data_IF_611352763400
#
_entry.id   IF_611352763400
#
_cell.length_a   1.000
_cell.length_b   1.000
_cell.length_c   1.000
_cell.angle_alpha   90.00
_cell.angle_beta   90.00
_cell.angle_gamma   90.00
#
_symmetry.space_group_name_H-M   'P 1'
#
loop_
_entity.id
_entity.type
_entity.pdbx_description
1 polymer ?
#
# COMPACT_ATOMS: atom_id res chain seq x y z
N UNK A 1 7.70 16.61 -16.79
CA UNK A 1 9.18 15.98 -16.54
C UNK A 1 8.50 14.75 -16.09
N UNK A 2 9.40 13.54 -16.56
CA UNK A 2 8.85 12.85 -16.10
C UNK A 2 10.12 12.41 -15.45
N UNK A 3 9.94 12.22 -13.33
CA UNK A 3 10.75 12.19 -12.65
C UNK A 3 11.67 11.08 -12.63
N UNK A 4 12.89 10.66 -13.24
CA UNK A 4 13.43 9.33 -13.02
C UNK A 4 13.16 8.34 -11.57
N UNK A 5 12.79 7.05 -11.80
CA UNK A 5 12.62 6.41 -10.42
C UNK A 5 13.93 6.96 -9.07
N UNK A 6 13.69 7.41 -8.54
CA UNK A 6 14.77 7.53 -6.71
C UNK A 6 15.08 6.12 -6.95
N UNK A 7 16.33 5.40 -7.03
CA UNK A 7 16.72 4.72 -6.58
C UNK A 7 16.92 4.40 -4.99
N UNK A 8 16.09 3.17 -4.42
CA UNK A 8 16.26 2.86 -3.61
C UNK A 8 17.87 2.64 -2.76
N UNK A 9 18.61 3.52 -1.79
CA UNK A 9 17.93 3.54 -0.87
C UNK A 9 18.03 5.31 -0.58
N UNK A 10 18.00 5.96 -1.84
CA UNK A 10 18.22 7.49 -1.46
C UNK A 10 17.41 8.22 -0.71
N UNK A 11 17.39 9.72 -0.35
CA UNK A 11 16.82 10.24 0.01
C UNK A 11 15.31 10.46 -1.31
N UNK A 12 13.97 10.67 -0.50
CA UNK A 12 12.84 10.51 -0.79
C UNK A 12 12.25 9.01 -1.72
N UNK A 13 13.08 7.81 -1.74
CA UNK A 13 12.45 7.17 -1.67
C UNK A 13 11.73 6.61 -1.06
N UNK A 14 10.55 5.48 -0.84
CA UNK A 14 9.12 4.76 -0.23
C UNK A 14 9.84 3.92 0.26
N UNK A 15 9.87 3.71 1.59
CA UNK A 15 10.27 2.26 2.29
C UNK A 15 9.37 1.25 2.68
N UNK A 16 9.37 0.55 3.15
CA UNK A 16 8.64 -0.43 3.96
C UNK A 16 9.25 -0.72 5.54
N UNK A 17 9.21 -0.50 6.67
CA UNK A 17 9.89 -0.93 7.76
C UNK A 17 8.78 -1.62 8.37
N UNK A 18 8.80 -2.71 8.97
CA UNK A 18 7.73 -2.89 9.91
C UNK A 18 6.45 -3.53 9.45
N UNK A 19 6.57 -3.03 7.78
CA UNK A 19 5.50 -3.38 7.06
C UNK A 19 4.41 -2.04 6.47
N UNK A 20 4.78 -0.82 7.34
CA UNK A 20 3.98 0.21 7.46
C UNK A 20 5.26 0.72 6.41
N UNK A 21 4.67 2.06 5.68
CA UNK A 21 5.28 2.75 4.27
C UNK A 21 5.48 3.99 5.23
N UNK A 22 7.02 4.58 5.03
CA UNK A 22 8.04 5.95 5.25
C UNK A 22 8.58 6.26 4.04
N UNK A 23 9.22 7.01 3.95
CA UNK A 23 10.14 8.11 3.08
C UNK A 23 10.93 7.96 4.41
N UNK A 24 12.28 7.74 3.12
CA UNK A 24 13.80 7.86 3.78
C UNK A 24 14.14 9.49 3.59
N UNK A 25 14.41 9.86 4.63
CA UNK A 25 14.39 11.57 4.18
C UNK A 25 16.00 11.96 4.55
N UNK A 26 16.51 11.18 5.22
CA UNK A 26 18.23 11.26 4.98
C UNK A 26 18.95 10.05 4.99
N UNK A 27 20.43 9.79 4.86
CA UNK A 27 21.01 8.65 4.68
C UNK A 27 22.23 8.88 6.36
N UNK A 28 22.80 8.37 7.34
CA UNK A 28 23.72 8.33 7.69
C UNK A 28 25.02 7.19 7.89
N UNK A 29 25.81 7.12 8.18
CA UNK A 29 26.74 6.11 8.45
C UNK A 29 27.41 5.23 7.09
N UNK A 30 27.45 6.34 6.07
CA UNK A 30 27.87 5.94 4.87
C UNK A 30 26.66 5.14 3.94
N UNK A 31 25.48 5.30 4.20
CA UNK A 31 24.15 4.80 3.92
C UNK A 31 23.74 3.61 4.76
N UNK A 32 24.47 2.87 6.09
CA UNK A 32 24.18 2.18 6.90
C UNK A 32 22.68 2.05 7.72
N UNK A 33 22.33 3.46 7.78
CA UNK A 33 21.41 3.78 8.83
C UNK A 33 20.26 5.19 8.12
N UNK A 34 19.30 5.17 7.86
CA UNK A 34 18.13 5.91 7.29
C UNK A 34 17.19 6.45 8.68
N UNK A 35 17.35 8.03 8.42
CA UNK A 35 16.03 8.72 8.95
C UNK A 35 14.47 8.29 7.89
N UNK A 36 14.05 7.83 8.59
CA UNK A 36 12.66 7.24 8.30
C UNK A 36 11.57 8.57 8.93
N UNK A 37 10.59 8.75 7.83
CA UNK A 37 9.70 10.00 8.47
C UNK A 37 8.52 9.44 8.07
N UNK A 38 7.47 9.80 8.43
CA UNK A 38 6.12 9.21 8.02
C UNK A 38 4.93 10.03 7.95
N UNK A 39 4.47 11.00 7.20
CA UNK A 39 3.13 11.68 7.50
C UNK A 39 1.97 11.02 7.31
N UNK A 40 0.75 11.42 7.91
CA UNK A 40 -0.32 10.94 8.06
C UNK A 40 -1.23 10.89 9.10
N UNK A 41 -2.47 10.98 8.73
CA UNK A 41 -4.11 11.07 10.11
C UNK A 41 -3.54 10.26 10.68
N UNK A 42 -3.04 8.99 11.46
CA UNK A 42 -2.86 8.22 12.46
C UNK A 42 -1.27 7.81 12.84
N UNK A 43 -0.55 8.26 12.08
CA UNK A 43 1.07 8.43 13.16
C UNK A 43 1.93 9.18 12.43
N UNK A 44 1.96 10.79 12.66
CA UNK A 44 3.23 11.20 12.39
C UNK A 44 3.97 10.49 13.27
N UNK A 45 5.72 10.25 12.44
CA UNK A 45 6.56 9.25 12.99
C UNK A 45 7.89 9.97 12.56
N UNK A 46 9.32 9.94 13.30
CA UNK A 46 10.11 10.14 12.90
C UNK A 46 11.10 9.50 13.71
N UNK A 47 12.35 7.89 12.71
CA UNK A 47 13.04 7.15 13.47
C UNK A 47 14.35 6.82 12.54
N UNK A 48 15.30 6.66 13.30
CA UNK A 48 16.38 6.07 12.31
C UNK A 48 15.72 4.66 12.09
N UNK A 49 16.56 3.90 11.30
CA UNK A 49 16.71 2.76 10.94
C UNK A 49 17.71 2.08 10.22
N UNK A 50 17.87 0.54 10.13
CA UNK A 50 19.36 -0.22 9.20
C UNK A 50 18.58 -0.06 7.92
N UNK A 51 19.31 0.67 6.85
CA UNK A 51 18.79 0.14 5.48
C UNK A 51 18.67 -1.05 5.44
N UNK A 52 19.27 -2.00 6.20
CA UNK A 52 18.98 -3.63 5.62
C UNK A 52 17.64 -4.08 6.12
N UNK A 53 17.42 -3.38 6.94
CA UNK A 53 15.95 -3.89 7.20
C UNK A 53 14.77 -3.21 6.61
N UNK A 54 14.80 -1.97 5.59
CA UNK A 54 14.02 -1.44 5.19
C UNK A 54 14.07 -2.43 3.63
N UNK A 55 12.92 -2.32 3.24
CA UNK A 55 12.65 -3.09 1.49
C UNK A 55 11.58 -1.82 0.66
N UNK A 56 12.54 -2.17 -0.38
CA UNK A 56 11.63 -1.15 -1.58
C UNK A 56 10.32 -1.38 -1.64
N UNK A 57 9.61 -0.19 -1.15
CA UNK A 57 7.95 -0.51 -1.17
C UNK A 57 7.33 -0.02 -2.58
N UNK A 58 8.37 -0.10 -3.86
CA UNK A 58 8.08 -0.17 -5.32
C UNK A 58 8.10 -1.46 -5.69
N UNK A 59 9.02 -1.99 -4.85
CA UNK A 59 9.20 -3.62 -5.76
C UNK A 59 8.22 -4.56 -5.12
N UNK A 60 7.97 -4.20 -3.89
CA UNK A 60 6.43 -5.26 -3.22
C UNK A 60 5.30 -5.03 -3.84
N UNK A 61 5.26 -3.70 -4.33
CA UNK A 61 4.17 -3.37 -4.67
C UNK A 61 3.93 -4.03 -6.32
N UNK A 62 5.18 -4.12 -6.82
CA UNK A 62 5.26 -4.97 -8.53
C UNK A 62 4.76 -6.71 -8.03
N UNK A 63 5.80 -7.52 -6.99
CA UNK A 63 5.49 -8.50 -6.35
C UNK A 63 3.83 -8.63 -6.05
N UNK A 64 3.42 -7.89 -5.40
CA UNK A 64 1.74 -7.89 -4.78
C UNK A 64 1.08 -8.43 -6.03
N UNK A 65 1.14 -7.47 -6.91
CA UNK A 65 0.36 -7.69 -8.01
C UNK A 65 0.69 -9.16 -9.13
N UNK A 66 1.94 -9.75 -9.24
CA UNK A 66 2.13 -10.74 -9.17
C UNK A 66 1.66 -12.31 -8.98
N UNK A 67 1.70 -11.52 -7.17
CA UNK A 67 0.65 -12.56 -6.36
C UNK A 67 -0.69 -13.08 -6.87
N UNK A 68 -1.12 -12.11 -7.11
CA UNK A 68 -2.63 -12.46 -8.17
C UNK A 68 -2.69 -13.09 -9.04
N UNK A 69 -1.77 -14.70 -9.13
CA UNK A 69 -1.99 -15.82 -9.78
C UNK A 69 -2.99 -16.57 -10.06
N UNK A 70 -3.52 -16.35 -11.28
CA UNK A 70 -4.68 -17.20 -11.74
C UNK A 70 -5.97 -16.21 -12.09
N UNK A 71 -5.78 -15.19 -11.74
CA UNK A 71 -6.80 -14.00 -12.20
C UNK A 71 -7.03 -13.81 -13.32
N UNK A 72 -8.56 -13.60 -13.97
CA UNK A 72 -9.06 -12.72 -15.43
C UNK A 72 -7.92 -11.27 -15.50
N UNK A 73 -7.77 -11.05 -16.78
CA UNK A 73 -7.63 -10.01 -16.99
C UNK A 73 -8.18 -8.77 -16.63
N UNK A 74 -9.63 -8.82 -16.62
CA UNK A 74 -10.15 -7.23 -15.54
C UNK A 74 -9.97 -7.64 -14.30
N UNK A 75 -9.64 -8.65 -13.22
CA UNK A 75 -9.29 -8.05 -11.98
C UNK A 75 -7.84 -8.14 -12.08
N UNK A 76 -6.94 -7.93 -12.96
CA UNK A 76 -5.30 -7.74 -12.81
C UNK A 76 -5.27 -6.07 -12.84
N UNK A 77 -6.15 -5.72 -13.95
CA UNK A 77 -6.31 -4.02 -13.98
C UNK A 77 -7.26 -3.62 -13.02
N UNK A 78 -7.51 -4.41 -12.27
CA UNK A 78 -8.79 -3.65 -11.05
C UNK A 78 -7.53 -3.61 -9.90
N UNK A 79 -7.18 -4.61 -9.70
CA UNK A 79 -5.76 -5.18 -8.61
C UNK A 79 -4.67 -3.96 -9.16
N UNK A 80 -4.20 -3.51 -9.67
CA UNK A 80 -3.14 -2.47 -10.34
C UNK A 80 -3.89 -1.05 -10.00
N UNK A 81 -5.37 -1.11 -10.49
CA UNK A 81 -5.77 0.95 -10.06
C UNK A 81 -5.46 0.49 -8.38
N UNK A 82 -6.22 -0.63 -7.81
CA UNK A 82 -6.30 -0.36 -6.20
C UNK A 82 -4.99 -0.19 -5.93
N UNK A 83 -3.53 -0.93 -5.76
CA UNK A 83 -2.39 -0.90 -5.79
C UNK A 83 -2.13 0.57 -6.04
N UNK A 84 -2.30 1.16 -6.86
CA UNK A 84 -1.78 2.67 -7.58
C UNK A 84 -2.91 3.65 -6.34
N UNK A 85 -3.96 3.49 -5.97
CA UNK A 85 -4.54 4.36 -5.29
C UNK A 85 -4.43 4.51 -4.01
N UNK A 86 -3.63 2.85 -3.62
CA UNK A 86 -3.20 2.57 -2.07
C UNK A 86 -2.39 2.93 -2.07
N UNK A 87 -1.23 3.49 -2.76
CA UNK A 87 0.22 3.37 -2.88
C UNK A 87 0.79 4.06 -1.92
N UNK A 88 0.15 5.47 -1.34
CA UNK A 88 0.62 5.92 -0.82
C UNK A 88 -0.44 5.86 0.76
N UNK A 89 -0.96 5.10 1.00
CA UNK A 89 -1.93 4.74 1.99
C UNK A 89 -1.53 3.96 3.23
N UNK A 90 -1.96 3.69 4.53
CA UNK A 90 -1.28 3.12 5.18
C UNK A 90 -2.90 2.22 6.01
N UNK A 91 -3.97 2.95 5.61
CA UNK A 91 -5.04 1.97 6.25
C UNK A 91 -6.11 2.95 5.35
N UNK A 92 -6.99 2.08 5.19
CA UNK A 92 -8.40 2.66 4.07
C UNK A 92 -9.30 1.67 4.54
N UNK A 93 -10.39 2.35 4.55
CA UNK A 93 -11.41 1.86 4.73
C UNK A 93 -12.28 1.43 4.05
N UNK A 94 -13.37 0.09 3.81
CA UNK A 94 -13.30 -0.52 2.73
C UNK A 94 -14.65 0.00 1.78
N UNK A 95 -15.33 0.94 2.93
CA UNK A 95 -16.91 1.46 1.81
C UNK A 95 -15.55 2.33 1.39
N UNK A 96 -14.75 3.22 1.23
CA UNK A 96 -14.18 4.51 0.94
C UNK A 96 -13.65 3.72 0.09
N UNK A 97 -12.64 2.92 -0.33
CA UNK A 97 -12.30 2.14 -1.52
C UNK A 97 -13.21 1.53 -2.29
N UNK A 98 -14.97 1.06 -1.91
CA UNK A 98 -15.25 0.79 -2.59
C UNK A 98 -15.88 2.11 -3.57
N UNK A 99 -16.34 3.23 -2.81
CA UNK A 99 -17.15 4.42 -3.22
C UNK A 99 -16.27 4.84 -4.60
N UNK A 100 -14.24 4.77 -4.04
CA UNK A 100 -12.98 5.20 -5.13
C UNK A 100 -13.77 3.82 -6.24
N UNK A 101 -13.89 2.75 -5.96
CA UNK A 101 -13.94 2.20 -7.76
C UNK A 101 -14.81 2.31 -8.26
N UNK A 102 -16.24 2.51 -8.09
CA UNK A 102 -17.29 2.54 -8.09
C UNK A 102 -17.04 3.84 -9.12
N UNK A 103 -16.14 5.20 -8.46
CA UNK A 103 -16.33 5.97 -9.32
C UNK A 103 -15.85 6.21 -10.94
N UNK A 104 -14.46 5.17 -10.40
CA UNK A 104 -13.63 4.67 -11.28
C UNK A 104 -14.04 4.25 -12.64
N UNK A 105 -15.01 2.56 -12.13
CA UNK A 105 -15.72 2.30 -13.07
C UNK A 105 -16.78 2.83 -13.39
N UNK A 106 -17.87 3.94 -12.92
CA UNK A 106 -18.03 5.22 -13.83
C UNK A 106 -17.39 6.06 -15.07
N UNK A 107 -16.50 6.15 -14.45
CA UNK A 107 -15.19 6.67 -15.64
C UNK A 107 -14.87 6.06 -16.50
N UNK A 108 -15.08 4.46 -16.36
CA UNK A 108 -14.53 3.67 -17.41
C UNK A 108 -12.92 3.06 -17.17
N UNK A 109 -12.73 3.58 -15.97
CA UNK A 109 -10.46 3.25 -15.82
C UNK A 109 -10.53 2.18 -15.62
N UNK A 110 -11.57 1.58 -14.67
CA UNK A 110 -11.59 -0.03 -14.30
C UNK A 110 -12.72 -1.16 -14.51
N UNK A 111 -12.56 -2.01 -14.83
CA UNK A 111 -13.85 -2.91 -14.37
C UNK A 111 -14.59 -3.17 -13.19
N UNK A 112 -15.96 -3.46 -12.95
CA UNK A 112 -16.71 -3.33 -11.85
C UNK A 112 -16.13 -4.53 -10.83
N UNK A 113 -16.22 -4.09 -9.40
CA UNK A 113 -16.14 -4.82 -8.59
C UNK A 113 -17.33 -6.10 -8.93
N UNK A 114 -16.76 -7.35 -8.20
CA UNK A 114 -17.99 -8.13 -8.48
C UNK A 114 -18.93 -8.09 -7.03
N UNK A 115 -18.19 -8.09 -6.08
CA UNK A 115 -18.79 -7.65 -4.68
C UNK A 115 -17.58 -7.33 -3.85
N UNK A 116 -17.79 -7.64 -2.27
CA UNK A 116 -17.00 -6.95 -1.30
C UNK A 116 -15.71 -8.30 -1.09
N UNK A 117 -15.88 -9.46 -1.88
CA UNK A 117 -15.00 -10.68 -1.44
C UNK A 117 -13.80 -10.49 -2.31
N UNK A 118 -14.39 -10.27 -3.75
CA UNK A 118 -13.60 -9.93 -4.59
C UNK A 118 -12.51 -8.74 -4.26
N UNK A 119 -12.98 -7.87 -3.81
CA UNK A 119 -12.01 -6.29 -3.54
C UNK A 119 -11.42 -7.38 -2.02
N UNK A 120 -11.39 -7.91 -1.65
CA UNK A 120 -11.13 -8.40 -0.05
C UNK A 120 -9.68 -9.19 -0.16
N UNK A 121 -9.78 -10.27 -1.31
CA UNK A 121 -9.30 -11.21 -1.93
C UNK A 121 -7.85 -10.31 -2.68
N UNK A 122 -8.36 -9.23 -3.53
CA UNK A 122 -7.49 -8.44 -4.43
C UNK A 122 -6.72 -7.97 -3.25
N UNK A 123 -7.00 -6.95 -1.88
CA UNK A 123 -6.34 -6.61 -0.61
C UNK A 123 -5.24 -7.60 -0.29
N UNK A 124 -5.75 -8.83 -0.16
CA UNK A 124 -4.89 -9.99 0.89
C UNK A 124 -3.55 -9.78 -0.33
N UNK A 125 -3.74 -10.35 -1.86
CA UNK A 125 -3.24 -9.97 -2.69
C UNK A 125 -1.96 -9.12 -2.61
N UNK A 126 -2.50 -7.98 -2.19
CA UNK A 126 -1.84 -6.69 -2.34
C UNK A 126 -0.84 -6.73 -0.96
N UNK A 127 -1.27 -7.41 0.43
CA UNK A 127 -0.21 -7.17 1.67
C UNK A 127 -1.39 -6.63 2.58
N UNK A 128 -2.59 -6.07 2.37
CA UNK A 128 -3.55 -5.69 3.37
C UNK A 128 -4.81 -6.66 4.07
N UNK A 129 -4.20 -6.13 5.17
CA UNK A 129 -5.17 -6.61 6.15
C UNK A 129 -6.10 -6.37 7.03
N UNK A 130 -6.98 -7.03 7.48
CA UNK A 130 -8.14 -6.05 8.05
C UNK A 130 -7.66 -5.55 9.73
N UNK A 131 -7.83 -4.99 10.32
CA UNK A 131 -6.81 -4.04 11.69
C UNK A 131 -8.55 -4.22 12.32
N UNK A 132 -9.61 -3.46 12.10
CA UNK A 132 -10.78 -2.97 13.25
C UNK A 132 -11.75 -2.15 11.85
N UNK A 133 -12.40 -1.42 12.73
CA UNK A 133 -13.34 -1.17 11.39
C UNK A 133 -13.54 0.70 11.82
N UNK A 134 -13.70 1.42 10.92
CA UNK A 134 -14.30 3.10 11.35
C UNK A 134 -15.71 3.46 11.03
N UNK A 135 -15.85 4.53 11.87
CA UNK A 135 -17.38 5.29 11.23
C UNK A 135 -18.18 4.58 12.94
N UNK A 136 -19.12 5.60 12.98
CA UNK A 136 -19.94 4.09 14.18
C UNK A 136 -21.22 4.07 13.39
N UNK A 137 -22.05 2.92 14.17
CA UNK A 137 -23.38 2.23 13.42
C UNK A 137 -24.32 3.55 12.96
N UNK A 138 -24.81 3.43 11.77
CA UNK A 138 -25.12 2.27 10.87
C UNK A 138 -23.85 1.99 9.53
N UNK A 139 -22.77 2.86 9.64
CA UNK A 139 -22.30 2.93 8.61
C UNK A 139 -20.67 2.31 9.00
N UNK A 140 -20.57 1.81 9.14
CA UNK A 140 -19.04 1.01 10.40
C UNK A 140 -18.83 0.34 9.11
N UNK A 141 -17.88 0.53 8.77
CA UNK A 141 -16.99 -0.08 7.61
C UNK A 141 -15.32 -0.80 8.38
N UNK A 142 -14.88 -1.90 7.82
CA UNK A 142 -13.75 -2.93 8.53
C UNK A 142 -13.16 -1.67 7.44
N UNK A 143 -12.00 -1.72 8.32
CA UNK A 143 -10.39 -0.85 8.36
C UNK A 143 -9.32 -2.03 7.64
N UNK A 144 -8.60 -1.59 6.59
CA UNK A 144 -7.94 -2.62 6.06
C UNK A 144 -6.38 -1.30 6.40
N UNK A 145 -5.01 -2.30 7.20
CA UNK A 145 -3.95 -2.15 7.07
C UNK A 145 -2.79 -2.88 6.18
N UNK A 146 -1.89 -1.81 5.94
CA UNK A 146 -0.63 -2.93 5.13
C UNK A 146 -0.21 -3.67 6.43
N UNK A 147 0.13 -4.59 6.24
CA UNK A 147 0.79 -5.14 7.50
C UNK A 147 2.33 -5.66 6.56
N UNK A 148 3.56 -5.81 7.40
CA UNK A 148 4.56 -6.45 6.98
C UNK A 148 3.96 -7.83 6.37
N UNK A 149 4.69 -8.03 5.24
CA UNK A 149 4.30 -9.70 4.90
C UNK A 149 5.81 -9.74 6.06
N UNK A 150 4.99 -10.91 6.69
CA UNK A 150 5.80 -11.91 7.56
C UNK A 150 6.89 -12.05 6.60
N UNK A 151 8.45 -11.72 6.50
CA UNK A 151 9.63 -12.57 5.86
C UNK A 151 9.49 -14.27 6.43
N UNK A 152 9.16 -14.98 5.77
CA UNK A 152 9.38 -16.03 6.64
C UNK A 152 10.85 -16.29 5.95
N UNK A 153 11.23 -16.73 7.27
CA UNK A 153 12.95 -17.28 7.00
C UNK A 153 13.29 -17.97 6.31
#
# INVERSE_FOLDING_TARGET
MLHAPIEFPFPGSVVLSKGLRWTIRQLFDNGATALIVREGAGAQGRRREPVADLVDANLVDGDGVLAVKGVGRDTKRLALHVAHHLRDRNEVALRDLGHHLAAAHAAGDVPRIRDNYHLVEIMRGLGWHKHGYAGAEPNRSPVYRRTAKAVSE
#
